data_IF_672167343825
#
_entry.id   IF_672167343825
#
_cell.length_a   1.000
_cell.length_b   1.000
_cell.length_c   1.000
_cell.angle_alpha   90.00
_cell.angle_beta   90.00
_cell.angle_gamma   90.00
#
_symmetry.space_group_name_H-M   'P 1'
#
loop_
_entity.id
_entity.type
_entity.pdbx_description
1 polymer ?
#
# COMPACT_ATOMS: atom_id res chain seq x y z
N UNK A 1 -51.13 28.47 -5.74
CA UNK A 1 -49.66 29.48 -5.55
C UNK A 1 -49.77 30.92 -5.58
N UNK A 2 -50.22 31.58 -5.09
CA UNK A 2 -50.23 33.22 -4.89
C UNK A 2 -48.56 33.57 -4.35
N UNK A 3 -47.92 34.41 -5.20
CA UNK A 3 -47.05 34.80 -4.74
C UNK A 3 -47.33 36.35 -3.55
N UNK A 4 -46.79 36.74 -2.84
CA UNK A 4 -46.76 37.52 -2.16
C UNK A 4 -46.05 38.67 -2.23
N UNK A 5 -46.55 39.82 -2.21
CA UNK A 5 -44.99 41.20 -2.23
C UNK A 5 -45.52 41.95 -1.25
N UNK A 6 -44.64 41.76 -0.08
CA UNK A 6 -44.58 41.96 0.96
C UNK A 6 -43.53 43.58 1.30
N UNK A 7 -44.24 44.75 1.89
CA UNK A 7 -43.30 45.85 2.03
C UNK A 7 -43.54 46.36 3.48
N UNK A 8 -42.10 46.39 4.11
CA UNK A 8 -41.94 46.85 5.85
C UNK A 8 -43.17 46.06 6.60
N UNK A 9 -43.39 44.94 6.37
CA UNK A 9 -44.25 44.27 7.16
C UNK A 9 -43.19 43.67 8.75
N UNK A 10 -44.02 43.53 10.17
CA UNK A 10 -43.26 42.97 11.03
C UNK A 10 -43.01 41.28 10.87
N UNK A 11 -41.35 41.03 10.87
CA UNK A 11 -41.50 39.53 10.91
C UNK A 11 -42.33 38.25 11.85
N UNK A 12 -43.35 39.23 12.63
CA UNK A 12 -43.88 38.62 13.23
C UNK A 12 -45.26 37.87 12.78
N UNK A 13 -45.73 39.01 12.09
CA UNK A 13 -47.15 39.03 11.48
C UNK A 13 -46.86 38.09 10.23
N UNK A 14 -45.60 38.08 9.72
CA UNK A 14 -45.53 36.88 8.09
C UNK A 14 -44.99 35.45 9.19
N UNK A 15 -44.72 35.30 9.91
CA UNK A 15 -44.46 33.94 10.44
C UNK A 15 -45.78 33.71 10.94
N UNK A 16 -46.66 34.52 11.29
CA UNK A 16 -47.96 34.46 11.97
C UNK A 16 -48.86 33.63 10.38
N UNK A 17 -48.42 34.61 9.47
CA UNK A 17 -49.07 34.22 7.94
C UNK A 17 -49.11 33.04 7.71
N UNK A 18 -47.65 32.29 7.66
CA UNK A 18 -46.33 31.36 7.45
C UNK A 18 -47.23 29.69 7.99
N UNK A 19 -46.89 30.33 9.61
CA UNK A 19 -47.39 29.45 9.82
C UNK A 19 -48.83 28.98 9.91
N UNK A 20 -49.99 29.70 9.65
CA UNK A 20 -51.33 29.51 9.28
C UNK A 20 -51.30 28.83 8.18
N UNK A 21 -50.76 28.69 7.11
CA UNK A 21 -50.72 28.50 6.08
C UNK A 21 -49.96 26.71 5.92
N UNK A 22 -49.16 26.25 7.25
CA UNK A 22 -48.21 25.14 7.97
C UNK A 22 -49.43 24.75 8.53
N UNK A 23 -50.59 24.60 8.99
CA UNK A 23 -50.91 24.40 9.48
C UNK A 23 -50.55 24.35 10.67
N UNK A 24 -49.75 25.57 11.38
CA UNK A 24 -49.19 25.38 12.54
C UNK A 24 -49.74 26.61 13.49
N UNK A 25 -49.10 26.94 14.93
CA UNK A 25 -49.58 27.83 15.60
C UNK A 25 -47.97 28.94 15.93
N UNK A 26 -48.15 30.22 15.55
CA UNK A 26 -47.35 30.75 15.95
C UNK A 26 -47.64 31.96 16.91
N UNK A 27 -46.69 31.90 17.98
CA UNK A 27 -46.94 33.23 19.29
C UNK A 27 -45.81 34.06 18.70
N UNK A 28 -46.47 35.82 18.56
CA UNK A 28 -45.80 36.48 18.61
C UNK A 28 -44.47 36.70 19.43
N UNK A 29 -43.24 37.00 19.15
CA UNK A 29 -41.97 37.09 20.01
C UNK A 29 -41.45 38.80 20.07
N UNK A 30 -41.81 39.40 21.48
CA UNK A 30 -41.34 40.64 21.66
C UNK A 30 -40.06 40.89 21.58
N UNK A 31 -39.55 39.97 21.53
CA UNK A 31 -37.86 40.09 21.34
C UNK A 31 -37.39 40.28 20.19
N UNK A 32 -38.57 40.08 19.05
CA UNK A 32 -37.70 40.30 17.37
C UNK A 32 -39.16 41.67 16.90
N UNK A 33 -39.90 42.23 17.79
CA UNK A 33 -40.49 43.32 17.55
C UNK A 33 -39.79 44.39 17.22
N UNK A 34 -38.78 44.63 17.21
CA UNK A 34 -38.00 45.91 16.76
C UNK A 34 -38.20 46.60 14.89
N UNK A 35 -37.80 47.70 15.27
CA UNK A 35 -37.13 47.68 13.38
C UNK A 35 -36.17 47.24 12.58
N UNK A 36 -35.56 46.71 12.80
CA UNK A 36 -34.64 45.87 12.31
C UNK A 36 -35.24 44.92 11.93
N UNK A 37 -36.37 44.18 12.49
CA UNK A 37 -37.07 42.59 12.14
C UNK A 37 -38.42 43.25 11.39
N UNK A 38 -37.79 44.12 10.13
CA UNK A 38 -39.10 44.48 8.68
C UNK A 38 -38.52 43.59 7.59
N UNK A 39 -39.37 42.44 7.20
CA UNK A 39 -39.71 42.08 5.65
C UNK A 39 -39.63 42.98 4.72
N UNK A 40 -39.31 43.23 3.97
CA UNK A 40 -39.44 43.56 2.15
C UNK A 40 -38.84 42.65 1.27
N UNK A 41 -40.15 41.91 0.37
CA UNK A 41 -39.35 41.45 -0.45
C UNK A 41 -40.90 40.35 -1.28
N UNK A 42 -40.13 39.43 -2.02
CA UNK A 42 -41.61 38.45 -2.79
C UNK A 42 -41.30 37.16 -1.84
N UNK A 43 -42.18 36.43 -1.45
CA UNK A 43 -42.44 35.49 -1.01
C UNK A 43 -43.20 34.91 -2.54
N UNK A 44 -42.44 33.65 -2.68
CA UNK A 44 -42.76 32.58 -3.91
C UNK A 44 -43.86 31.63 -3.45
N UNK A 45 -44.11 30.96 -4.42
CA UNK A 45 -45.08 29.57 -3.80
C UNK A 45 -44.16 28.36 -3.52
N UNK A 46 -44.17 27.59 -2.24
CA UNK A 46 -43.10 26.95 -1.85
C UNK A 46 -43.86 26.16 -0.98
N UNK A 47 -43.36 25.39 0.40
CA UNK A 47 -43.44 25.09 1.57
C UNK A 47 -43.58 26.11 2.59
N UNK A 48 -44.44 27.02 3.47
CA UNK A 48 -44.13 27.95 4.05
C UNK A 48 -42.81 27.62 5.09
N UNK A 49 -42.86 26.29 5.82
CA UNK A 49 -41.90 26.44 6.75
C UNK A 49 -40.53 26.31 6.08
N UNK A 50 -40.19 25.92 5.16
CA UNK A 50 -39.00 26.42 4.44
C UNK A 50 -38.85 28.23 4.62
N UNK A 51 -39.74 28.43 3.95
CA UNK A 51 -40.04 30.13 3.54
C UNK A 51 -39.47 30.89 5.13
N UNK A 52 -40.59 30.13 6.06
CA UNK A 52 -40.24 31.31 7.75
C UNK A 52 -38.75 30.69 7.99
N UNK A 53 -37.87 29.22 7.60
CA UNK A 53 -36.75 28.95 8.09
C UNK A 53 -35.54 30.12 7.01
N UNK A 54 -35.96 29.95 5.93
CA UNK A 54 -34.51 31.17 5.09
C UNK A 54 -34.74 32.58 5.71
N UNK A 55 -36.29 32.99 5.76
CA UNK A 55 -36.56 34.00 6.46
C UNK A 55 -36.08 34.34 8.12
N UNK A 56 -36.04 32.92 8.93
CA UNK A 56 -35.41 33.45 10.18
C UNK A 56 -34.11 33.67 9.93
N UNK A 57 -32.98 32.96 8.90
CA UNK A 57 -31.95 32.44 8.80
C UNK A 57 -31.73 34.32 8.45
N UNK A 58 -31.71 34.78 7.54
CA UNK A 58 -31.60 36.11 7.33
C UNK A 58 -31.22 37.21 8.18
N UNK A 59 -32.21 36.70 9.47
CA UNK A 59 -32.55 38.08 10.62
C UNK A 59 -31.72 37.28 11.83
N UNK A 60 -30.87 36.31 11.37
CA UNK A 60 -30.27 35.20 12.90
C UNK A 60 -31.33 34.75 13.36
N UNK A 61 -32.49 34.30 13.33
CA UNK A 61 -33.43 33.85 14.28
C UNK A 61 -33.40 32.21 13.80
N UNK A 62 -33.31 31.70 15.01
CA UNK A 62 -33.49 30.29 15.07
C UNK A 62 -35.09 30.06 15.38
N UNK A 63 -35.56 29.06 14.70
CA UNK A 63 -36.85 28.46 14.33
C UNK A 63 -36.97 26.86 14.91
N UNK A 64 -37.64 26.78 16.12
CA UNK A 64 -37.88 25.81 17.08
C UNK A 64 -39.89 25.39 16.78
N UNK A 65 -39.79 24.08 16.57
CA UNK A 65 -41.16 23.42 16.56
C UNK A 65 -41.06 22.23 17.79
N UNK A 66 -42.26 22.82 17.95
CA UNK A 66 -42.50 21.75 19.34
C UNK A 66 -44.27 21.46 19.12
N UNK A 67 -44.23 20.35 18.36
CA UNK A 67 -45.55 19.70 18.30
C UNK A 67 -46.33 20.64 17.42
N UNK A 68 -47.52 21.09 17.27
CA UNK A 68 -48.01 22.05 16.88
C UNK A 68 -47.98 23.23 16.57
N UNK A 69 -46.61 24.23 17.33
CA UNK A 69 -46.13 25.57 17.68
C UNK A 69 -45.21 25.54 16.93
N UNK A 70 -44.89 26.58 16.41
CA UNK A 70 -43.23 27.13 15.79
C UNK A 70 -42.95 28.55 16.50
N UNK A 71 -42.04 28.62 17.34
CA UNK A 71 -41.26 29.18 18.25
C UNK A 71 -40.21 30.01 17.02
N UNK A 72 -40.10 31.25 16.90
CA UNK A 72 -38.59 31.95 16.56
C UNK A 72 -38.28 32.76 17.59
N UNK A 73 -37.08 32.10 17.84
CA UNK A 73 -36.13 32.63 18.65
C UNK A 73 -35.05 33.21 18.65
N UNK A 74 -34.21 34.32 19.04
CA UNK A 74 -33.02 34.57 18.63
C UNK A 74 -31.83 34.24 19.62
N UNK A 75 -30.74 34.66 19.79
CA UNK A 75 -29.64 33.23 20.33
C UNK A 75 -29.69 33.70 21.85
N UNK A 76 -29.96 35.09 22.37
CA UNK A 76 -30.29 34.94 24.32
C UNK A 76 -31.54 33.85 24.54
N UNK A 77 -32.53 33.67 23.68
CA UNK A 77 -33.37 33.32 23.92
C UNK A 77 -33.15 31.74 24.51
N UNK A 78 -32.33 31.69 22.80
CA UNK A 78 -31.95 30.09 22.79
C UNK A 78 -30.85 29.70 24.19
N UNK A 79 -30.43 30.24 24.51
CA UNK A 79 -29.37 30.12 25.51
C UNK A 79 -29.72 30.21 27.20
N UNK A 80 -31.35 30.63 26.75
CA UNK A 80 -31.86 30.93 28.28
C UNK A 80 -32.98 29.38 27.93
N UNK A 81 -33.00 28.21 27.13
CA UNK A 81 -34.16 27.65 27.62
C UNK A 81 -33.50 26.48 27.78
N UNK A 82 -34.15 25.40 28.91
CA UNK A 82 -33.67 24.87 29.73
C UNK A 82 -33.09 23.72 28.86
N UNK A 83 -32.45 23.18 29.92
CA UNK A 83 -30.37 22.68 29.42
C UNK A 83 -31.31 20.72 29.78
N UNK A 84 -31.32 20.26 29.19
CA UNK A 84 -31.72 19.06 29.23
C UNK A 84 -30.16 18.03 29.40
N UNK A 85 -30.54 17.21 29.75
CA UNK A 85 -29.90 15.87 30.11
C UNK A 85 -29.95 14.50 28.99
N UNK A 86 -28.66 14.52 28.54
CA UNK A 86 -28.57 13.35 27.72
C UNK A 86 -27.55 12.59 28.01
N UNK A 87 -27.78 11.16 28.02
CA UNK A 87 -26.79 9.95 28.46
C UNK A 87 -26.24 9.16 27.23
N UNK A 88 -25.29 8.95 26.50
CA UNK A 88 -25.17 7.78 25.42
C UNK A 88 -23.43 6.89 25.53
N UNK A 89 -24.08 5.74 25.85
CA UNK A 89 -22.94 4.39 25.81
C UNK A 89 -22.41 4.25 24.20
N UNK A 90 -21.35 4.63 24.46
CA UNK A 90 -20.24 4.62 23.33
C UNK A 90 -20.70 2.37 22.77
N UNK A 91 -20.66 2.37 21.65
CA UNK A 91 -20.48 0.92 21.37
C UNK A 91 -18.97 0.31 20.79
N UNK A 92 -18.57 1.34 19.92
CA UNK A 92 -17.63 1.03 19.56
C UNK A 92 -16.00 1.76 19.20
N UNK A 93 -16.62 2.92 19.97
CA UNK A 93 -15.31 4.27 20.29
C UNK A 93 -14.39 3.87 21.68
N UNK A 94 -13.53 3.72 21.59
CA UNK A 94 -12.79 3.07 22.72
C UNK A 94 -12.25 4.80 23.83
N UNK A 95 -12.37 4.43 24.80
CA UNK A 95 -12.00 5.41 25.85
C UNK A 95 -10.68 6.34 25.36
N UNK A 96 -9.46 6.24 24.97
CA UNK A 96 -8.43 6.74 24.03
C UNK A 96 -8.88 8.09 23.04
N UNK A 97 -10.20 7.54 22.47
CA UNK A 97 -10.50 8.47 21.35
C UNK A 97 -11.27 9.34 21.51
N UNK A 98 -11.30 9.82 23.31
CA UNK A 98 -12.78 10.62 23.63
C UNK A 98 -11.93 12.16 23.65
N UNK A 99 -11.00 12.47 23.94
CA UNK A 99 -10.73 13.71 24.36
C UNK A 99 -10.78 14.16 22.66
N UNK A 100 -10.69 13.35 21.17
CA UNK A 100 -10.76 13.83 20.13
C UNK A 100 -12.56 13.96 19.74
N UNK A 101 -13.49 12.82 20.55
CA UNK A 101 -14.68 13.03 20.46
C UNK A 101 -15.22 14.61 20.95
N UNK A 102 -15.11 14.73 22.36
CA UNK A 102 -14.96 15.65 22.91
C UNK A 102 -14.57 17.37 22.07
N UNK A 103 -13.38 16.96 21.62
CA UNK A 103 -12.78 18.57 20.57
C UNK A 103 -13.79 18.18 19.38
N UNK A 104 -14.65 17.06 18.85
CA UNK A 104 -15.90 17.58 17.80
C UNK A 104 -16.79 17.79 18.31
N UNK A 105 -17.31 17.49 19.66
CA UNK A 105 -18.76 17.90 19.74
C UNK A 105 -18.42 19.48 20.70
N UNK A 106 -17.95 19.95 21.26
CA UNK A 106 -18.14 21.13 22.09
C UNK A 106 -18.02 22.01 20.82
N UNK A 107 -17.63 22.56 20.19
CA UNK A 107 -18.26 23.48 19.26
C UNK A 107 -19.34 23.34 19.07
N UNK A 108 -20.27 22.18 18.82
CA UNK A 108 -22.00 22.22 18.30
C UNK A 108 -22.83 22.66 19.68
N UNK A 109 -22.38 22.52 20.83
CA UNK A 109 -22.63 22.72 22.46
C UNK A 109 -23.06 24.31 22.42
N UNK A 110 -23.42 24.68 23.25
CA UNK A 110 -24.02 26.22 23.63
C UNK A 110 -22.93 26.53 24.29
N UNK A 111 -22.99 28.13 24.72
CA UNK A 111 -21.45 28.51 25.44
C UNK A 111 -21.72 27.72 27.12
N UNK A 112 -23.20 27.98 27.48
CA UNK A 112 -23.46 26.93 28.48
C UNK A 112 -23.83 25.53 28.51
N UNK A 113 -22.97 24.70 27.57
CA UNK A 113 -23.64 23.18 27.77
C UNK A 113 -21.94 22.47 28.02
N UNK A 114 -22.56 21.02 28.93
CA UNK A 114 -21.06 20.63 29.24
C UNK A 114 -21.41 19.32 28.91
N UNK A 115 -20.54 18.74 28.20
CA UNK A 115 -20.14 17.50 27.80
C UNK A 115 -18.88 16.47 28.69
N UNK A 116 -19.73 15.46 29.44
CA UNK A 116 -18.72 14.84 30.51
C UNK A 116 -18.86 13.15 29.81
N UNK A 117 -17.86 12.77 29.99
CA UNK A 117 -17.72 11.45 29.71
C UNK A 117 -17.06 10.53 31.18
N UNK A 118 -17.55 8.74 31.14
CA UNK A 118 -17.82 8.26 32.26
C UNK A 118 -16.54 7.22 31.57
N UNK A 119 -15.37 7.17 31.93
CA UNK A 119 -14.50 5.98 31.50
C UNK A 119 -15.05 4.18 32.05
N UNK A 120 -15.77 4.46 33.32
CA UNK A 120 -16.03 2.99 33.31
C UNK A 120 -17.35 2.74 32.90
N UNK A 121 -18.17 3.07 32.28
CA UNK A 121 -19.94 2.57 31.52
C UNK A 121 -19.43 2.72 30.22
N UNK A 122 -18.70 3.79 29.53
CA UNK A 122 -18.39 4.00 28.26
C UNK A 122 -19.28 5.00 27.94
N UNK A 123 -19.40 6.13 28.89
CA UNK A 123 -20.82 7.11 28.58
C UNK A 123 -20.24 8.27 28.45
N UNK A 124 -21.20 8.96 27.54
CA UNK A 124 -20.86 10.14 27.83
C UNK A 124 -22.52 10.97 28.08
N UNK A 125 -22.11 12.05 29.10
CA UNK A 125 -22.90 12.90 29.33
C UNK A 125 -23.04 14.17 29.03
N UNK A 126 -24.02 14.65 28.04
CA UNK A 126 -24.21 15.97 27.64
C UNK A 126 -25.49 16.35 28.19
N UNK A 127 -25.21 17.63 28.57
CA UNK A 127 -26.42 18.81 28.89
C UNK A 127 -26.34 19.89 28.66
N UNK A 128 -27.14 19.95 27.49
CA UNK A 128 -27.43 21.21 26.42
C UNK A 128 -29.18 21.34 26.28
N UNK A 129 -29.41 22.39 25.56
CA UNK A 129 -30.67 22.92 24.73
C UNK A 129 -30.64 21.42 23.91
N UNK A 130 -32.17 21.42 24.21
CA UNK A 130 -32.72 20.15 23.22
C UNK A 130 -32.60 20.24 21.56
N UNK A 131 -31.95 20.92 20.84
CA UNK A 131 -31.63 20.93 19.81
C UNK A 131 -29.94 20.94 19.99
N UNK A 132 -29.22 21.18 20.35
CA UNK A 132 -27.87 20.76 20.81
C UNK A 132 -27.62 19.44 21.20
N UNK A 133 -28.45 19.19 21.58
CA UNK A 133 -28.65 17.88 22.15
C UNK A 133 -28.77 16.53 21.07
N UNK A 134 -29.55 17.21 20.00
CA UNK A 134 -30.17 16.46 18.83
C UNK A 134 -29.31 16.40 17.99
N UNK A 135 -28.58 17.65 17.62
CA UNK A 135 -27.45 17.62 17.19
C UNK A 135 -26.28 16.82 17.41
N UNK A 136 -25.60 16.97 18.24
CA UNK A 136 -24.68 15.82 19.06
C UNK A 136 -25.04 14.62 19.04
N UNK A 137 -25.93 13.97 19.11
CA UNK A 137 -26.42 12.53 18.95
C UNK A 137 -26.36 12.26 17.39
N UNK A 138 -26.69 13.26 16.33
CA UNK A 138 -26.43 12.30 15.06
C UNK A 138 -24.77 12.56 14.43
N UNK A 139 -23.87 13.64 15.40
CA UNK A 139 -22.68 13.04 15.03
C UNK A 139 -22.05 11.93 15.84
N UNK A 140 -22.39 11.81 17.19
CA UNK A 140 -22.34 11.11 17.53
C UNK A 140 -22.48 9.57 16.99
N UNK A 141 -24.08 9.63 16.75
CA UNK A 141 -24.25 7.80 15.36
C UNK A 141 -23.51 7.94 14.16
N UNK A 142 -23.17 8.95 13.58
CA UNK A 142 -22.38 8.90 12.73
C UNK A 142 -20.33 8.59 12.64
N UNK A 143 -19.83 8.72 14.17
CA UNK A 143 -18.76 8.63 14.63
C UNK A 143 -18.56 7.02 15.02
N UNK A 144 -19.64 6.78 15.90
CA UNK A 144 -19.41 5.50 16.58
C UNK A 144 -20.27 4.59 16.11
N UNK A 145 -19.38 3.93 15.02
CA UNK A 145 -19.48 2.97 14.06
C UNK A 145 -18.27 2.01 14.23
N UNK A 146 -18.47 0.64 13.70
CA UNK A 146 -17.24 -0.32 13.86
C UNK A 146 -16.12 -0.42 12.46
N UNK A 147 -15.38 0.03 13.41
CA UNK A 147 -14.38 -0.19 12.19
C UNK A 147 -13.97 -1.06 11.57
N UNK A 148 -13.60 -1.15 10.05
CA UNK A 148 -12.99 -2.42 9.26
C UNK A 148 -12.14 -2.48 9.66
N UNK A 149 -11.74 -3.74 9.65
CA UNK A 149 -10.42 -3.84 9.76
C UNK A 149 -9.81 -4.25 8.65
N UNK A 150 -8.64 -4.10 8.18
CA UNK A 150 -7.84 -4.11 7.48
C UNK A 150 -6.67 -4.97 7.70
N UNK A 151 -6.72 -6.45 6.29
CA UNK A 151 -5.55 -7.25 6.58
C UNK A 151 -4.48 -6.42 5.39
N UNK A 152 -3.41 -6.69 6.12
CA UNK A 152 -2.37 -5.75 4.85
C UNK A 152 -1.81 -7.38 4.97
N UNK A 153 -1.08 -7.48 3.34
CA UNK A 153 -0.68 -8.67 3.30
C UNK A 153 0.24 -8.13 1.99
N UNK A 154 1.64 -8.63 2.19
CA UNK A 154 2.80 -7.95 2.25
C UNK A 154 3.67 -8.83 1.53
N UNK A 155 3.77 -9.30 -0.43
CA UNK A 155 4.48 -10.23 -0.50
C UNK A 155 6.00 -9.94 -1.19
N UNK A 156 6.78 -10.26 -0.28
CA UNK A 156 8.50 -9.91 -0.56
C UNK A 156 9.03 -11.08 -2.03
N UNK A 157 9.22 -10.91 -2.91
CA UNK A 157 9.80 -11.47 -3.84
C UNK A 157 11.55 -11.60 -4.22
N UNK A 158 12.26 -12.50 -3.91
CA UNK A 158 13.87 -12.06 -3.78
C UNK A 158 14.11 -13.05 -5.55
N UNK A 159 14.76 -12.39 -6.52
CA UNK A 159 15.32 -12.56 -7.27
C UNK A 159 17.07 -12.87 -7.55
N UNK A 160 17.59 -13.97 -7.27
CA UNK A 160 19.07 -13.89 -7.13
C UNK A 160 19.34 -15.14 -8.64
N UNK A 161 20.08 -14.31 -9.58
CA UNK A 161 20.58 -14.67 -10.55
C UNK A 161 21.88 -15.63 -10.69
N UNK A 162 22.10 -16.39 -10.24
CA UNK A 162 23.47 -16.87 -11.01
C UNK A 162 23.92 -17.87 -12.22
N UNK A 163 23.38 -17.52 -13.33
CA UNK A 163 23.72 -17.68 -14.50
C UNK A 163 25.44 -17.60 -14.23
N UNK A 164 26.03 -18.89 -14.65
CA UNK A 164 27.22 -19.43 -15.56
C UNK A 164 27.43 -20.02 -16.29
N UNK A 165 28.42 -20.28 -17.43
CA UNK A 165 28.36 -20.64 -18.34
C UNK A 165 29.61 -21.05 -18.87
N UNK A 166 29.67 -22.50 -19.21
CA UNK A 166 31.56 -22.76 -19.29
C UNK A 166 31.63 -24.28 -20.22
N UNK A 167 32.16 -23.59 -21.19
CA UNK A 167 32.42 -24.33 -22.26
C UNK A 167 33.96 -24.29 -22.34
N UNK A 168 34.54 -25.83 -22.85
CA UNK A 168 35.81 -26.14 -22.89
C UNK A 168 35.88 -27.49 -23.66
N UNK A 169 37.48 -27.19 -23.92
CA UNK A 169 37.94 -28.67 -24.44
C UNK A 169 38.75 -28.50 -23.75
N UNK A 170 39.38 -30.02 -23.12
CA UNK A 170 39.99 -30.71 -22.00
C UNK A 170 41.05 -31.49 -23.33
N UNK A 171 41.90 -31.56 -23.32
CA UNK A 171 42.91 -31.94 -24.42
C UNK A 171 44.03 -32.71 -23.53
N UNK A 172 44.27 -32.44 -22.50
CA UNK A 172 45.55 -32.80 -21.74
C UNK A 172 45.23 -34.63 -21.06
N UNK A 173 43.81 -34.57 -21.19
CA UNK A 173 43.36 -36.28 -20.88
C UNK A 173 43.71 -37.69 -22.02
N UNK A 174 43.98 -36.76 -23.26
CA UNK A 174 43.96 -37.31 -24.72
C UNK A 174 45.81 -37.59 -25.00
N UNK A 175 46.31 -36.21 -24.73
CA UNK A 175 47.47 -35.95 -25.30
C UNK A 175 48.60 -35.97 -24.37
N UNK A 176 48.15 -36.27 -22.70
CA UNK A 176 49.07 -36.40 -21.58
C UNK A 176 49.80 -35.08 -21.03
N UNK A 177 50.30 -35.02 -20.01
CA UNK A 177 50.74 -33.64 -19.24
C UNK A 177 51.60 -33.05 -20.29
N UNK A 178 52.60 -33.70 -20.16
CA UNK A 178 54.00 -33.49 -21.03
C UNK A 178 54.03 -33.31 -22.88
N UNK A 179 52.66 -33.93 -23.17
CA UNK A 179 52.81 -34.27 -24.43
C UNK A 179 53.50 -35.58 -24.95
N UNK A 180 52.96 -35.90 -25.85
CA UNK A 180 53.54 -37.21 -26.92
C UNK A 180 55.16 -37.56 -26.75
N UNK A 181 55.44 -38.69 -26.44
CA UNK A 181 56.66 -39.03 -26.33
C UNK A 181 57.56 -39.02 -27.76
N UNK A 182 58.27 -38.45 -28.35
CA UNK A 182 58.96 -39.19 -29.83
C UNK A 182 60.46 -39.64 -29.60
N UNK A 183 60.33 -41.35 -29.16
CA UNK A 183 61.38 -41.79 -29.39
C UNK A 183 62.40 -42.15 -30.78
N UNK A 184 63.66 -41.64 -30.77
CA UNK A 184 64.30 -41.36 -31.74
C UNK A 184 65.26 -43.15 -31.57
N UNK A 185 65.38 -43.77 -32.31
CA UNK A 185 66.48 -45.53 -32.64
C UNK A 185 67.59 -45.27 -33.40
N UNK A 186 68.68 -45.11 -32.58
CA UNK A 186 69.60 -44.81 -33.16
C UNK A 186 70.72 -45.65 -34.38
N UNK A 187 70.46 -47.43 -34.42
CA UNK A 187 70.86 -48.15 -35.44
C UNK A 187 69.46 -48.26 -36.49
N UNK A 188 70.11 -48.51 -37.43
CA UNK A 188 68.97 -48.69 -38.67
C UNK A 188 69.29 -50.23 -39.26
N UNK A 189 70.48 -50.96 -39.02
CA UNK A 189 69.96 -52.69 -39.58
C UNK A 189 68.92 -52.74 -38.60
N UNK A 190 68.42 -52.31 -37.76
CA UNK A 190 67.06 -52.87 -37.07
C UNK A 190 65.99 -52.07 -37.49
N UNK A 191 65.90 -51.39 -38.38
CA UNK A 191 64.30 -51.08 -38.65
C UNK A 191 64.32 -51.39 -39.78
N UNK A 192 65.08 -51.80 -40.55
CA UNK A 192 64.76 -53.23 -41.89
C UNK A 192 64.86 -54.43 -41.74
N UNK A 193 65.37 -54.75 -40.59
CA UNK A 193 65.86 -56.08 -40.43
C UNK A 193 66.99 -56.62 -41.69
N UNK A 194 67.95 -56.17 -41.52
CA UNK A 194 69.24 -56.54 -42.64
C UNK A 194 70.67 -56.63 -41.49
N UNK A 195 70.70 -57.92 -41.54
CA UNK A 195 72.19 -57.84 -41.50
C UNK A 195 73.52 -57.18 -41.78
N UNK A 196 74.08 -57.32 -40.68
CA UNK A 196 75.73 -55.85 -40.58
C UNK A 196 76.79 -56.75 -41.32
N UNK A 197 76.67 -57.11 -42.58
CA UNK A 197 77.38 -58.03 -43.40
C UNK A 197 79.07 -57.81 -43.03
N UNK A 198 80.14 -58.34 -42.19
CA UNK A 198 81.52 -57.72 -42.32
C UNK A 198 82.32 -58.77 -43.21
N UNK A 199 82.76 -57.95 -44.05
CA UNK A 199 83.27 -57.67 -45.41
C UNK A 199 84.98 -57.28 -45.14
N UNK A 200 85.57 -58.09 -45.52
CA UNK A 200 87.06 -58.57 -45.04
C UNK A 200 88.15 -58.78 -46.47
N UNK A 201 88.97 -58.11 -46.95
CA UNK A 201 89.36 -58.13 -47.94
C UNK A 201 91.27 -58.27 -47.70
N UNK A 202 92.02 -59.57 -47.69
CA UNK A 202 93.45 -59.44 -47.09
C UNK A 202 93.85 -61.06 -46.50
N UNK A 203 94.70 -61.71 -46.80
CA UNK A 203 94.89 -62.42 -46.19
C UNK A 203 95.79 -62.41 -44.77
N UNK A 204 94.67 -63.45 -44.14
CA UNK A 204 94.41 -63.24 -42.39
C UNK A 204 95.71 -63.98 -42.14
N UNK A 205 96.41 -63.88 -41.18
CA UNK A 205 97.76 -64.36 -40.48
C UNK A 205 96.99 -64.95 -39.02
N UNK A 206 97.68 -66.70 -38.66
CA UNK A 206 97.36 -66.67 -38.12
C UNK A 206 97.17 -66.12 -36.32
N UNK A 207 95.86 -65.99 -35.50
CA UNK A 207 95.94 -65.23 -34.25
C UNK A 207 94.99 -64.03 -34.76
N UNK A 208 95.12 -63.52 -35.77
CA UNK A 208 94.53 -62.19 -36.07
C UNK A 208 93.26 -62.30 -35.67
N UNK A 209 92.29 -61.09 -35.14
CA UNK A 209 90.69 -61.37 -34.51
C UNK A 209 90.13 -59.78 -35.80
N UNK A 210 89.19 -60.19 -36.70
CA UNK A 210 88.69 -58.97 -37.30
C UNK A 210 87.65 -58.06 -36.20
N UNK A 211 87.87 -56.87 -36.01
CA UNK A 211 86.59 -56.37 -35.36
C UNK A 211 85.94 -55.52 -36.59
N UNK A 212 84.86 -55.57 -36.16
CA UNK A 212 84.13 -54.98 -37.20
C UNK A 212 83.30 -53.50 -36.01
N UNK A 213 83.17 -52.42 -36.99
CA UNK A 213 83.02 -51.11 -36.06
C UNK A 213 81.77 -50.68 -36.48
N UNK A 214 80.26 -50.81 -35.86
CA UNK A 214 79.07 -50.52 -36.16
C UNK A 214 78.99 -49.36 -35.99
N UNK A 215 79.04 -48.41 -37.54
CA UNK A 215 78.87 -46.92 -36.98
C UNK A 215 77.20 -46.93 -37.49
N UNK A 216 76.38 -46.46 -36.60
CA UNK A 216 75.03 -45.96 -37.08
C UNK A 216 74.96 -45.37 -37.89
N UNK A 217 74.34 -45.74 -38.92
CA UNK A 217 74.49 -44.71 -40.16
C UNK A 217 73.38 -43.82 -40.36
N UNK A 218 72.15 -43.89 -39.65
CA UNK A 218 71.45 -45.07 -39.27
C UNK A 218 69.61 -44.53 -38.93
N UNK A 219 69.39 -43.57 -38.54
CA UNK A 219 68.06 -43.57 -37.44
C UNK A 219 66.52 -43.63 -37.43
N UNK A 220 66.29 -44.87 -37.49
CA UNK A 220 63.86 -44.67 -37.64
C UNK A 220 63.58 -44.26 -36.22
N UNK A 221 62.61 -43.78 -36.76
CA UNK A 221 61.97 -43.12 -35.84
C UNK A 221 60.23 -44.03 -36.01
N UNK A 222 59.92 -44.64 -34.88
CA UNK A 222 58.62 -45.63 -34.55
C UNK A 222 57.70 -44.55 -34.04
N UNK A 223 56.92 -43.97 -34.81
CA UNK A 223 55.51 -43.76 -33.97
C UNK A 223 54.30 -44.20 -34.16
N UNK A 224 54.08 -44.65 -32.73
CA UNK A 224 52.68 -45.63 -32.11
C UNK A 224 51.63 -45.00 -32.77
N UNK A 225 50.35 -45.61 -33.19
CA UNK A 225 49.46 -44.79 -33.47
C UNK A 225 48.69 -44.27 -32.39
N UNK A 226 48.86 -42.69 -32.82
CA UNK A 226 48.02 -42.50 -31.70
C UNK A 226 46.08 -41.98 -31.92
N UNK A 227 45.66 -42.39 -30.80
CA UNK A 227 44.05 -41.91 -31.08
C UNK A 227 44.00 -40.92 -30.34
N UNK A 228 43.20 -40.26 -31.32
CA UNK A 228 42.81 -38.28 -30.94
C UNK A 228 41.01 -38.49 -30.36
N UNK A 229 41.18 -38.91 -29.14
CA UNK A 229 39.79 -39.11 -28.66
C UNK A 229 39.63 -37.21 -27.84
N UNK A 230 38.34 -36.51 -27.84
CA UNK A 230 37.84 -35.85 -27.55
C UNK A 230 36.78 -35.49 -26.97
N UNK A 231 37.21 -35.02 -25.51
CA UNK A 231 36.09 -34.98 -24.53
C UNK A 231 35.28 -33.40 -24.18
N UNK A 232 34.07 -33.52 -24.65
CA UNK A 232 33.70 -31.63 -24.64
C UNK A 232 32.61 -31.52 -23.54
N UNK A 233 33.19 -30.83 -22.66
CA UNK A 233 32.21 -30.30 -21.62
C UNK A 233 31.17 -28.97 -21.96
N UNK A 234 30.07 -29.12 -21.66
CA UNK A 234 29.16 -28.09 -21.56
C UNK A 234 28.34 -27.98 -20.17
N UNK A 235 28.59 -27.20 -19.25
CA UNK A 235 27.56 -26.97 -18.39
C UNK A 235 26.81 -25.87 -18.33
N UNK A 236 26.05 -25.84 -18.39
CA UNK A 236 24.15 -24.67 -18.19
C UNK A 236 23.31 -25.01 -17.06
N UNK A 237 23.49 -24.00 -15.94
CA UNK A 237 22.65 -24.30 -14.76
C UNK A 237 21.88 -23.33 -14.82
N UNK A 238 20.34 -22.89 -15.06
CA UNK A 238 19.47 -21.98 -14.99
C UNK A 238 19.23 -21.68 -13.59
N UNK A 239 18.67 -20.60 -13.32
CA UNK A 239 18.22 -19.70 -12.06
C UNK A 239 17.10 -20.49 -11.36
N UNK A 240 16.98 -20.36 -10.13
CA UNK A 240 15.51 -20.93 -9.13
C UNK A 240 15.32 -19.34 -8.98
N UNK A 241 13.73 -19.11 -8.65
CA UNK A 241 12.82 -17.91 -8.24
C UNK A 241 12.55 -18.96 -7.15
N UNK A 242 13.08 -18.25 -6.19
CA UNK A 242 12.33 -18.67 -4.98
C UNK A 242 11.59 -17.78 -3.95
N UNK A 243 10.29 -18.22 -3.73
CA UNK A 243 9.67 -16.75 -2.68
C UNK A 243 10.01 -17.15 -1.28
N UNK A 244 10.29 -15.87 -0.73
CA UNK A 244 11.27 -15.77 0.44
C UNK A 244 10.36 -15.42 1.93
N UNK A 245 9.00 -15.05 1.64
CA UNK A 245 8.19 -14.32 2.52
C UNK A 245 6.79 -13.90 2.21
N UNK A 246 5.56 -13.98 3.34
CA UNK A 246 4.13 -13.51 2.94
C UNK A 246 3.64 -13.28 4.13
N UNK A 247 4.18 -12.16 5.29
CA UNK A 247 3.64 -11.99 6.13
C UNK A 247 2.51 -11.10 6.11
N UNK A 248 1.56 -11.56 6.99
CA UNK A 248 -0.06 -11.05 7.46
C UNK A 248 -0.21 -10.26 8.83
N UNK A 249 -0.97 -9.02 8.46
CA UNK A 249 -0.72 -8.45 9.92
C UNK A 249 -2.31 -8.19 10.16
#
# INVERSE_FOLDING_TARGET
NGEYLIRDAAINDIFQMLAKRANKQYFHNTSISGADFKVSGHLNGGDPLQQMEELAFQYGLTLYTKGNTVYALNAEQLNRLPATEWAYQLRYLRPTDIEQIKGLIQPILSPTGVANYEPKTNTIIIVDAAHQVARAKNILAMVDKAKGQVVIEIKILSVNSSAGERKGVDWASNLGNTGISLETIASLNSLFGIDNTLAATGTLGSGSVLRGSDTPSNNTIVLSPIQMGGVLHALQRGGLVTQTSNPTL
#
